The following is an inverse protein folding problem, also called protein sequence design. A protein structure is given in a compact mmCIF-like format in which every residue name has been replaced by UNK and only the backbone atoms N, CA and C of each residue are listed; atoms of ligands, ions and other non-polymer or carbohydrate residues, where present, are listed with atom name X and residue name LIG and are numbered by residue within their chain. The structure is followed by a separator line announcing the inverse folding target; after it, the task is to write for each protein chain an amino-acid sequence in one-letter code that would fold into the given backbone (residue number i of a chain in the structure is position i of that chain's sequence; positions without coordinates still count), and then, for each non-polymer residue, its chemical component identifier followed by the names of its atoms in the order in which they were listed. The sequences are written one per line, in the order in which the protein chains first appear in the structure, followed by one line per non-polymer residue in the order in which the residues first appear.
data_IF_892912924937
#
_entry.id   IF_892912924937
#
_cell.length_a   1.000
_cell.length_b   1.000
_cell.length_c   1.000
_cell.angle_alpha   90.00
_cell.angle_beta   90.00
_cell.angle_gamma   90.00
#
_symmetry.space_group_name_H-M   'P 1'
#
loop_
_entity.id
_entity.type
_entity.pdbx_description
1 polymer ?
#
# COMPACT_ATOMS: atom_id res chain seq x y z
N UNK A 1 7.72 -4.25 7.85
CA UNK A 1 6.73 -3.94 6.66
C UNK A 1 5.15 -2.92 6.49
N UNK A 2 5.94 -2.12 5.46
CA UNK A 2 5.43 -0.64 5.62
C UNK A 2 4.53 -0.59 5.08
N UNK A 3 3.97 0.57 5.08
CA UNK A 3 2.59 1.20 4.48
C UNK A 3 3.24 1.68 2.87
N UNK A 4 2.78 0.48 2.00
CA UNK A 4 3.35 0.71 0.81
C UNK A 4 3.05 -0.08 -0.17
N UNK A 5 2.55 0.45 -1.21
CA UNK A 5 2.57 -0.92 -2.51
C UNK A 5 3.55 -1.98 -3.08
N UNK A 6 3.01 -2.85 -3.12
CA UNK A 6 4.00 -4.09 -3.57
C UNK A 6 3.08 -4.82 -4.53
N UNK A 7 4.05 -5.91 -5.07
CA UNK A 7 3.62 -7.61 -5.26
C UNK A 7 3.81 -8.13 -4.93
N UNK A 8 2.91 -9.24 -4.53
CA UNK A 8 3.24 -10.17 -4.05
C UNK A 8 3.31 -11.31 -5.42
N UNK A 9 4.76 -12.56 -4.99
CA UNK A 9 5.17 -13.40 -5.42
C UNK A 9 4.33 -14.79 -5.35
N UNK A 10 4.69 -15.75 -6.37
CA UNK A 10 3.65 -16.92 -5.79
C UNK A 10 3.66 -17.78 -4.64
N UNK A 11 4.54 -17.51 -3.67
CA UNK A 11 4.78 -17.54 -2.62
C UNK A 11 4.42 -16.70 -1.29
N UNK A 12 3.92 -15.35 -1.74
CA UNK A 12 3.10 -14.52 -1.27
C UNK A 12 4.37 -13.11 -0.70
N UNK A 13 5.17 -13.53 -0.85
CA UNK A 13 5.92 -12.52 -0.59
C UNK A 13 6.08 -11.15 -1.36
N UNK A 14 6.30 -10.03 -0.41
CA UNK A 14 6.21 -8.68 -0.79
C UNK A 14 7.56 -8.39 -1.62
N UNK A 15 7.53 -7.47 -2.52
CA UNK A 15 8.32 -7.02 -3.72
C UNK A 15 9.08 -6.15 -2.77
N UNK A 16 9.98 -5.72 -2.60
CA UNK A 16 10.92 -4.81 -2.05
C UNK A 16 11.20 -3.31 -2.68
N UNK A 17 10.80 -2.35 -2.02
CA UNK A 17 10.91 -1.17 -2.82
C UNK A 17 12.04 -0.16 -2.42
N UNK A 18 12.28 0.09 -3.74
CA UNK A 18 13.52 1.02 -4.54
C UNK A 18 13.63 2.43 -3.71
N UNK A 19 14.58 3.21 -4.10
CA UNK A 19 14.16 4.51 -4.29
C UNK A 19 13.24 4.56 -5.27
N UNK A 20 12.18 5.47 -5.09
CA UNK A 20 11.40 5.80 -5.79
C UNK A 20 11.58 6.77 -6.71
N UNK A 21 11.58 6.85 -8.04
CA UNK A 21 11.49 7.81 -8.89
C UNK A 21 10.36 9.13 -9.08
N UNK A 22 10.46 9.96 -8.64
CA UNK A 22 9.21 11.17 -8.80
C UNK A 22 8.58 11.33 -10.25
N UNK A 23 8.23 11.65 -9.96
CA UNK A 23 7.25 11.95 -11.13
C UNK A 23 6.65 13.26 -11.13
N UNK A 24 5.83 13.44 -10.42
CA UNK A 24 4.91 14.68 -10.23
C UNK A 24 4.59 15.04 -8.93
N UNK A 25 4.87 16.41 -8.36
CA UNK A 25 4.25 17.01 -7.21
C UNK A 25 3.74 17.94 -7.63
N UNK A 26 1.98 18.41 -7.27
CA UNK A 26 1.47 19.63 -7.32
C UNK A 26 0.07 19.15 -6.49
N UNK A 27 0.14 20.51 -5.65
CA UNK A 27 -0.95 20.28 -4.64
C UNK A 27 -0.93 19.36 -3.98
N UNK A 28 -2.03 18.62 -3.47
CA UNK A 28 -2.56 17.39 -3.12
C UNK A 28 -2.00 16.00 -4.05
N UNK A 29 -1.69 16.48 -5.00
CA UNK A 29 -1.36 15.00 -5.66
C UNK A 29 0.20 14.81 -5.63
N UNK A 30 0.58 13.66 -5.38
CA UNK A 30 2.13 13.16 -5.80
C UNK A 30 2.20 12.37 -6.50
N UNK A 31 3.30 11.92 -7.64
CA UNK A 31 3.27 10.50 -8.00
C UNK A 31 4.76 10.01 -8.41
N UNK A 32 4.74 8.62 -8.25
CA UNK A 32 6.31 8.61 -8.28
C UNK A 32 6.03 6.98 -9.22
N UNK A 33 7.54 6.36 -9.62
CA UNK A 33 7.45 5.13 -9.93
C UNK A 33 8.72 4.27 -9.10
N UNK A 34 8.29 2.79 -9.08
CA UNK A 34 9.65 1.99 -8.37
C UNK A 34 9.31 0.67 -8.92
N UNK A 35 10.76 0.31 -9.50
CA UNK A 35 10.74 -1.61 -9.99
C UNK A 35 10.62 -2.41 -8.73
N UNK A 36 9.76 -3.06 -9.02
CA UNK A 36 9.53 -4.07 -7.80
C UNK A 36 10.61 -4.98 -8.28
N UNK A 37 11.15 -5.61 -7.00
CA UNK A 37 12.16 -6.83 -7.12
C UNK A 37 12.08 -7.35 -5.71
N UNK A 38 12.42 -8.76 -5.66
CA UNK A 38 12.49 -9.83 -5.09
C UNK A 38 13.71 -10.45 -4.48
N UNK A 39 14.26 -10.66 -3.19
CA UNK A 39 15.77 -11.46 -2.61
C UNK A 39 15.35 -12.88 -3.30
N UNK A 40 16.53 -13.30 -3.96
CA UNK A 40 16.75 -14.64 -4.66
C UNK A 40 18.14 -15.29 -3.71
N UNK A 41 17.56 -16.58 -3.63
CA UNK A 41 18.41 -17.77 -3.12
C UNK A 41 18.39 -17.54 -1.59
N UNK A 42 19.18 -18.53 -1.26
CA UNK A 42 19.41 -17.92 0.80
C UNK A 42 19.49 -16.68 1.20
N UNK A 43 19.23 -16.45 2.20
CA UNK A 43 19.54 -14.92 2.74
C UNK A 43 21.11 -15.27 3.31
N UNK A 44 22.37 -14.40 2.68
CA UNK A 44 23.07 -14.23 2.76
C UNK A 44 23.68 -14.16 4.62
N UNK A 45 24.88 -15.09 4.98
CA UNK A 45 25.63 -15.58 6.23
C UNK A 45 25.87 -13.92 6.83
N UNK A 46 25.33 -13.68 8.04
CA UNK A 46 25.51 -12.37 8.88
C UNK A 46 26.84 -12.39 8.78
N UNK A 47 27.74 -12.32 8.49
CA UNK A 47 29.06 -11.91 8.00
C UNK A 47 29.55 -10.89 7.71
N UNK A 48 30.88 -9.92 8.54
CA UNK A 48 31.00 -8.47 7.65
C UNK A 48 32.20 -8.64 6.84
N UNK A 49 31.99 -8.22 5.77
CA UNK A 49 31.34 -7.04 5.08
C UNK A 49 29.83 -7.84 4.17
N UNK A 50 28.36 -7.40 5.19
CA UNK A 50 27.62 -8.36 4.54
C UNK A 50 27.33 -7.91 2.69
N UNK A 51 27.44 -9.44 2.84
CA UNK A 51 26.99 -9.87 1.43
C UNK A 51 25.36 -9.26 0.68
N UNK A 52 25.11 -8.33 -0.27
CA UNK A 52 23.98 -8.37 -0.56
C UNK A 52 23.23 -9.28 -1.78
N UNK A 53 22.24 -9.91 -1.15
CA UNK A 53 21.50 -10.71 -2.12
C UNK A 53 21.47 -10.51 -3.23
N UNK A 54 21.26 -11.55 -4.42
CA UNK A 54 21.04 -11.13 -5.45
C UNK A 54 19.21 -11.29 -6.08
N UNK A 55 18.60 -10.26 -7.05
CA UNK A 55 17.46 -9.65 -6.24
C UNK A 55 17.01 -10.32 -8.23
N UNK A 56 15.85 -10.59 -7.89
CA UNK A 56 14.92 -10.79 -9.38
C UNK A 56 13.91 -9.55 -9.74
N UNK A 57 14.19 -9.08 -11.13
CA UNK A 57 13.53 -7.93 -11.51
C UNK A 57 11.85 -8.14 -11.51
N UNK A 58 10.98 -7.12 -11.10
CA UNK A 58 9.26 -7.24 -11.99
C UNK A 58 9.79 -5.90 -12.12
N UNK A 59 8.06 -5.49 -12.57
CA UNK A 59 7.89 -4.56 -13.51
C UNK A 59 7.75 -3.27 -12.44
N UNK A 60 7.43 -2.11 -13.09
CA UNK A 60 7.38 -0.69 -12.95
C UNK A 60 6.11 -0.76 -12.32
N UNK A 61 5.62 -0.37 -10.97
CA UNK A 61 4.80 0.13 -10.28
C UNK A 61 4.99 1.70 -9.88
N UNK A 62 3.49 2.38 -11.24
CA UNK A 62 3.50 4.17 -10.78
C UNK A 62 2.37 4.11 -10.03
N UNK A 63 2.53 4.75 -8.79
CA UNK A 63 1.80 5.02 -7.61
C UNK A 63 1.37 6.87 -7.55
N UNK A 64 0.15 7.02 -7.45
CA UNK A 64 -0.29 8.31 -6.93
C UNK A 64 -0.68 8.47 -5.93
N UNK A 65 -0.32 9.46 -5.10
CA UNK A 65 -1.31 9.53 -3.71
C UNK A 65 -2.09 10.87 -3.84
N UNK A 66 -2.94 11.19 -3.43
CA UNK A 66 -4.40 12.02 -3.31
C UNK A 66 -4.66 12.09 -2.32
N UNK A 67 -4.22 13.48 -1.43
CA UNK A 67 -4.53 13.67 0.13
C UNK A 67 -5.73 14.79 0.56
N UNK A 68 -6.41 14.23 0.93
CA UNK A 68 -7.52 15.13 1.61
C UNK A 68 -7.86 14.52 3.46
N UNK A 69 -7.57 15.73 4.14
CA UNK A 69 -7.62 15.34 5.67
C UNK A 69 -6.49 13.80 6.15
N UNK A 70 -7.85 13.22 6.55
CA UNK A 70 -7.21 11.89 7.05
C UNK A 70 -7.22 10.98 5.91
N UNK A 71 -7.50 11.21 4.91
CA UNK A 71 -7.44 10.11 3.48
C UNK A 71 -6.77 10.39 2.88
N UNK A 72 -5.83 9.06 2.62
CA UNK A 72 -4.82 9.46 1.08
C UNK A 72 -5.44 8.14 0.07
N UNK A 73 -6.34 8.81 -1.08
CA UNK A 73 -6.07 7.86 -1.92
C UNK A 73 -5.00 7.47 -2.61
N UNK A 74 -4.51 6.42 -2.76
CA UNK A 74 -3.76 5.32 -4.01
C UNK A 74 -3.74 4.64 -4.87
N UNK A 75 -3.43 5.58 -6.02
CA UNK A 75 -3.80 4.79 -7.34
C UNK A 75 -2.89 4.27 -7.62
N UNK A 76 -2.68 3.22 -8.34
CA UNK A 76 -1.54 2.22 -9.02
C UNK A 76 -2.17 1.83 -10.24
N UNK A 77 -0.98 2.16 -11.25
CA UNK A 77 -0.78 0.86 -12.61
C UNK A 77 0.06 0.07 -12.00
N UNK A 78 0.30 -0.99 -12.51
CA UNK A 78 1.40 -2.44 -13.11
C UNK A 78 2.08 -1.90 -14.32
N UNK A 79 3.16 -1.88 -14.93
CA UNK A 79 3.49 -2.05 -16.41
C UNK A 79 3.67 -3.71 -17.07
N UNK A 80 3.82 -4.25 -16.59
CA UNK A 80 3.80 -6.03 -17.03
C UNK A 80 2.95 -7.23 -16.24
N UNK A 81 2.87 -7.61 -17.04
CA UNK A 81 1.92 -8.95 -16.55
C UNK A 81 2.87 -9.56 -16.28
N UNK A 82 2.15 -10.90 -15.35
CA UNK A 82 3.04 -11.71 -14.44
C UNK A 82 2.16 -12.27 -13.23
N UNK A 83 2.61 -13.05 -12.67
CA UNK A 83 1.67 -13.92 -11.77
C UNK A 83 1.38 -13.71 -10.45
N UNK A 84 1.83 -12.03 -10.20
CA UNK A 84 1.75 -11.41 -9.01
C UNK A 84 0.39 -10.70 -8.07
N UNK A 85 -0.08 -10.69 -7.53
CA UNK A 85 -0.95 -9.90 -6.60
C UNK A 85 -0.55 -8.81 -6.60
N UNK A 86 -1.17 -7.67 -6.52
CA UNK A 86 -1.13 -6.25 -6.13
C UNK A 86 -1.88 -6.17 -4.76
N UNK A 87 -0.93 -5.52 -3.71
CA UNK A 87 -1.49 -5.40 -2.43
C UNK A 87 -0.96 -4.08 -2.20
N UNK A 88 -2.06 -2.95 -1.42
CA UNK A 88 -1.60 -2.00 -0.67
C UNK A 88 -1.70 -2.16 0.02
N UNK A 89 -0.96 -1.45 1.23
CA UNK A 89 -0.94 -1.61 2.56
C UNK A 89 -0.81 0.02 3.31
N UNK A 90 -1.67 0.28 4.10
CA UNK A 90 -2.19 1.39 5.08
C UNK A 90 -0.84 1.50 6.21
N UNK A 91 -1.26 2.49 7.29
CA UNK A 91 -0.42 2.86 8.32
C UNK A 91 -0.23 1.19 9.36
N UNK A 92 0.89 0.92 9.27
CA UNK A 92 0.83 -0.14 10.56
C UNK A 92 0.86 0.59 11.95
N UNK A 93 -0.11 0.10 12.84
CA UNK A 93 -0.11 0.03 14.18
C UNK A 93 0.37 -0.24 15.09
N UNK A 94 1.12 0.40 16.25
CA UNK A 94 2.06 -0.73 17.22
C UNK A 94 1.45 -0.40 18.61
N UNK A 95 1.56 -1.05 19.20
CA UNK A 95 1.10 -0.91 20.68
C UNK A 95 1.77 -2.08 21.41
N UNK A 96 2.00 -1.50 23.30
CA UNK A 96 2.66 -2.99 23.95
C UNK A 96 1.24 -3.97 24.32
N UNK A 97 -0.37 -3.51 24.28
CA UNK A 97 -1.83 -4.09 24.15
C UNK A 97 -1.60 -4.56 23.12
N UNK A 98 -2.51 -5.76 22.69
CA UNK A 98 -3.52 -6.31 21.43
C UNK A 98 -4.22 -4.75 21.07
N UNK A 99 -4.42 -4.79 19.96
CA UNK A 99 -4.69 -3.80 18.92
C UNK A 99 -6.38 -4.37 18.89
N UNK A 100 -7.35 -3.94 18.99
CA UNK A 100 -9.16 -3.83 18.61
C UNK A 100 -8.72 -3.95 16.33
N UNK A 101 -9.62 -4.72 15.96
CA UNK A 101 -9.44 -5.54 14.78
C UNK A 101 -10.69 -4.97 14.05
N UNK A 102 -10.66 -4.90 12.82
CA UNK A 102 -11.35 -4.81 11.83
C UNK A 102 -11.31 -5.88 10.85
N UNK A 103 -12.10 -5.91 9.70
CA UNK A 103 -12.05 -6.61 8.58
C UNK A 103 -10.87 -5.39 7.83
N UNK A 104 -11.01 -4.59 7.80
CA UNK A 104 -10.46 -3.42 7.43
C UNK A 104 -9.25 -2.55 7.97
N UNK A 105 -8.79 -2.90 9.04
CA UNK A 105 -8.65 -1.97 9.95
C UNK A 105 -7.94 -2.67 11.06
N UNK A 106 -7.13 -1.59 11.87
CA UNK A 106 -7.02 -1.87 13.30
C UNK A 106 -6.87 -0.29 14.17
N UNK A 107 -7.69 -0.12 15.60
CA UNK A 107 -8.03 0.44 16.24
C UNK A 107 -6.58 0.57 17.54
N UNK A 108 -5.51 1.50 18.27
CA UNK A 108 -5.41 1.20 19.40
C UNK A 108 -6.00 1.85 20.41
N UNK A 109 -5.89 1.72 21.87
CA UNK A 109 -7.12 2.11 23.15
C UNK A 109 -7.23 3.66 23.24
N UNK A 110 -5.60 4.36 22.79
CA UNK A 110 -6.03 5.81 22.80
C UNK A 110 -6.78 6.36 21.66
N UNK A 111 -7.53 5.79 20.95
CA UNK A 111 -8.36 6.38 19.88
C UNK A 111 -7.54 5.99 18.57
N UNK A 112 -6.31 6.06 18.15
CA UNK A 112 -5.88 5.69 16.86
C UNK A 112 -6.17 4.96 16.05
N UNK A 113 -6.63 5.06 14.75
CA UNK A 113 -7.34 3.86 13.77
C UNK A 113 -6.33 4.45 12.28
N UNK A 114 -6.05 3.12 11.79
CA UNK A 114 -5.46 3.00 10.72
C UNK A 114 -6.73 2.35 9.55
N UNK A 115 -6.62 2.30 8.52
CA UNK A 115 -7.84 1.60 8.21
C UNK A 115 -7.45 1.45 6.21
N UNK A 116 -7.78 0.80 5.62
CA UNK A 116 -7.48 0.82 4.43
C UNK A 116 -8.89 0.17 3.83
N UNK A 117 -9.48 0.25 2.51
CA UNK A 117 -10.86 0.11 2.06
C UNK A 117 -10.36 0.33 0.06
N UNK A 118 -10.53 -0.92 -0.32
CA UNK A 118 -10.16 -0.95 -1.86
C UNK A 118 -11.76 0.09 -1.98
N UNK A 119 -11.08 0.70 -2.94
CA UNK A 119 -12.39 1.27 -3.98
C UNK A 119 -12.40 1.14 -5.34
N UNK A 120 -11.00 0.63 -5.61
CA UNK A 120 -11.54 -0.49 -7.40
C UNK A 120 -10.30 -1.32 -7.45
N UNK A 121 -10.77 -2.69 -7.72
CA UNK A 121 -9.80 -3.42 -8.53
C UNK A 121 -9.02 -4.26 -6.51
N UNK A 122 -9.70 -4.23 -6.36
CA UNK A 122 -9.13 -4.18 -4.93
C UNK A 122 -9.79 -5.48 -3.89
N UNK A 123 -10.81 -6.31 -4.23
CA UNK A 123 -12.02 -7.22 -3.77
C UNK A 123 -11.01 -7.35 -2.32
N UNK A 124 -10.44 -7.97 -2.22
CA UNK A 124 -9.53 -8.84 -1.02
C UNK A 124 -8.72 -8.10 0.57
N UNK A 125 -9.72 -7.79 1.61
CA UNK A 125 -9.28 -7.04 2.64
C UNK A 125 -9.12 -7.92 3.26
N UNK A 126 -7.81 -7.26 4.65
CA UNK A 126 -6.81 -7.93 5.23
C UNK A 126 -6.38 -7.21 6.52
N UNK A 127 -6.51 -7.95 7.28
CA UNK A 127 -5.35 -7.00 8.52
C UNK A 127 -3.64 -8.31 9.02
N UNK A 128 -3.02 -7.62 8.46
CA UNK A 128 -1.51 -8.59 8.78
C UNK A 128 -1.19 -8.39 10.44
N UNK A 129 -1.64 -9.33 11.50
CA UNK A 129 -0.85 -8.83 12.30
C UNK A 129 0.18 -9.51 12.44
N UNK A 130 1.57 -8.85 13.39
CA UNK A 130 2.68 -9.66 13.97
C UNK A 130 2.68 -9.05 15.71
N UNK A 131 3.54 -10.03 16.15
CA UNK A 131 4.04 -9.80 17.52
C UNK A 131 5.53 -9.87 18.09
N UNK A 132 6.25 -9.21 18.24
CA UNK A 132 7.67 -8.40 18.62
C UNK A 132 8.19 -8.71 17.42
N UNK A 133 7.84 -8.05 16.20
CA UNK A 133 8.58 -7.25 15.29
C UNK A 133 8.38 -6.02 14.67
N UNK A 134 8.05 -5.32 15.96
CA UNK A 134 7.98 -4.22 15.27
C UNK A 134 8.79 -3.23 17.22
N UNK A 135 9.20 -1.89 16.30
CA UNK A 135 10.37 -1.43 17.26
C UNK A 135 9.31 -0.15 18.40
N UNK A 136 8.45 -0.31 18.32
CA UNK A 136 7.15 0.87 18.70
C UNK A 136 6.35 -0.29 19.86
N UNK A 137 6.43 -1.62 19.59
CA UNK A 137 5.39 -2.41 20.63
C UNK A 137 5.32 -3.67 20.16
N UNK A 138 4.93 -4.61 21.12
CA UNK A 138 4.87 -5.95 21.28
C UNK A 138 3.99 -6.57 20.39
N UNK A 139 2.81 -5.78 19.86
CA UNK A 139 1.91 -5.94 18.98
C UNK A 139 1.73 -4.80 17.76
N UNK A 140 1.84 -5.28 16.57
CA UNK A 140 1.51 -4.99 15.25
C UNK A 140 0.38 -5.17 14.28
N UNK A 141 -0.34 -4.11 13.46
CA UNK A 141 -1.39 -4.67 12.85
C UNK A 141 -1.48 -3.67 11.42
N UNK A 142 -1.63 -4.58 10.40
CA UNK A 142 -1.42 -3.52 8.75
C UNK A 142 -2.90 -3.56 8.18
N UNK A 143 -3.48 -3.22 8.18
CA UNK A 143 -4.53 -3.22 7.11
C UNK A 143 -4.00 -3.27 5.60
N UNK A 144 -4.33 -4.07 4.23
CA UNK A 144 -4.27 -4.35 3.31
C UNK A 144 -5.14 -4.48 2.26
N UNK A 145 -5.34 -4.01 1.44
CA UNK A 145 -6.48 -4.32 0.29
C UNK A 145 -5.21 -5.36 -1.06
N UNK A 146 -6.41 -6.25 -1.72
CA UNK A 146 -5.41 -6.61 -2.43
C UNK A 146 -6.58 -7.31 -3.59
N UNK A 147 -6.03 -7.70 -4.56
CA UNK A 147 -6.38 -7.95 -5.96
C UNK A 147 -6.88 -9.32 -5.64
N UNK A 148 -7.96 -9.83 -6.17
CA UNK A 148 -8.04 -11.28 -6.25
C UNK A 148 -7.66 -11.94 -7.40
N UNK A 149 -6.23 -12.43 -7.49
CA UNK A 149 -5.58 -12.72 -8.00
C UNK A 149 -4.22 -12.12 -8.97
N UNK A 150 -3.52 -12.06 -10.03
CA UNK A 150 -2.88 -11.34 -11.22
C UNK A 150 -3.46 -9.94 -11.01
N UNK A 151 -2.46 -9.10 -10.88
CA UNK A 151 -2.73 -7.52 -11.71
C UNK A 151 -2.32 -7.59 -12.80
N UNK A 152 -3.63 -6.63 -13.26
CA UNK A 152 -3.41 -6.69 -14.98
C UNK A 152 -2.85 -5.73 -15.51
N UNK A 153 -1.53 -5.35 -16.03
CA UNK A 153 -1.20 -4.67 -16.76
C UNK A 153 -2.19 -3.18 -17.63
N UNK A 154 -1.62 -2.00 -17.06
CA UNK A 154 -2.03 -0.94 -17.61
C UNK A 154 -3.74 -0.52 -16.41
N UNK A 155 -4.23 -1.68 -15.42
CA UNK A 155 -5.41 -1.39 -15.26
C UNK A 155 -5.20 -0.69 -14.22
N UNK A 156 -6.11 0.72 -13.55
CA UNK A 156 -6.06 1.32 -12.42
C UNK A 156 -6.77 0.62 -11.00
N UNK A 157 -5.94 0.31 -10.31
CA UNK A 157 -6.05 0.15 -9.31
C UNK A 157 -6.31 1.33 -8.02
N UNK A 158 -7.09 1.31 -7.16
CA UNK A 158 -7.10 2.58 -6.14
C UNK A 158 -7.90 1.77 -4.79
N UNK A 159 -6.88 2.61 -3.94
CA UNK A 159 -7.49 2.19 -2.21
C UNK A 159 -7.31 3.77 -1.45
N UNK A 160 -8.20 3.74 -0.34
CA UNK A 160 -8.52 4.75 0.76
C UNK A 160 -7.84 4.40 1.65
N UNK A 161 -6.59 5.19 1.97
CA UNK A 161 -5.64 4.68 3.27
C UNK A 161 -6.22 6.11 4.27
N UNK A 162 -6.41 5.21 5.11
CA UNK A 162 -7.03 6.25 6.59
C UNK A 162 -6.19 5.66 7.61
N UNK A 163 -5.77 7.16 7.89
CA UNK A 163 -5.35 7.24 9.55
C UNK A 163 -5.19 8.53 10.35
N UNK A 164 -6.07 8.27 11.40
CA UNK A 164 -6.91 9.37 12.16
C UNK A 164 -7.57 8.41 13.52
N UNK A 165 -7.83 10.02 14.50
CA UNK A 165 -8.33 9.71 15.57
C UNK A 165 -10.28 9.92 15.04
N UNK A 166 -10.40 10.58 14.07
CA UNK A 166 -11.85 11.14 13.62
C UNK A 166 -12.59 10.17 12.85
N UNK A 167 -13.36 9.65 13.00
CA UNK A 167 -14.07 8.88 12.07
C UNK A 167 -14.42 9.50 10.80
N UNK A 168 -14.03 8.89 9.57
CA UNK A 168 -14.32 8.97 7.93
C UNK A 168 -15.28 8.85 7.63
N UNK A 169 -16.68 9.13 7.80
CA UNK A 169 -18.04 9.07 7.26
C UNK A 169 -18.44 8.14 6.20
N UNK A 170 -17.47 8.77 5.17
CA UNK A 170 -17.43 8.95 3.30
C UNK A 170 -16.48 8.97 2.80
N UNK A 171 -15.92 7.74 2.12
CA UNK A 171 -15.01 7.47 0.81
C UNK A 171 -15.12 8.48 -0.21
N UNK A 172 -14.12 8.52 -1.19
CA UNK A 172 -14.19 9.43 -2.18
C UNK A 172 -14.24 8.51 -3.61
N UNK A 173 -15.13 8.45 -4.60
CA UNK A 173 -15.04 7.72 -5.65
C UNK A 173 -13.77 8.02 -6.78
N UNK A 174 -13.31 6.86 -7.29
CA UNK A 174 -12.22 6.99 -8.03
C UNK A 174 -13.02 6.26 -9.66
N UNK A 175 -12.54 6.73 -10.46
CA UNK A 175 -12.92 6.95 -11.91
C UNK A 175 -11.68 6.25 -12.79
N UNK A 176 -11.77 5.61 -13.48
CA UNK A 176 -11.16 4.77 -14.61
C UNK A 176 -9.78 5.66 -14.90
N UNK A 177 -9.98 6.90 -15.24
CA UNK A 177 -9.20 7.86 -15.81
C UNK A 177 -8.19 8.11 -14.94
N UNK A 178 -8.40 7.77 -13.43
CA UNK A 178 -8.21 8.36 -11.99
C UNK A 178 -8.67 9.87 -11.67
N UNK A 179 -9.85 10.31 -12.16
CA UNK A 179 -10.00 10.74 -11.53
C UNK A 179 -10.38 11.04 -9.66
N UNK A 180 -10.55 11.29 -8.90
CA UNK A 180 -10.81 11.08 -7.43
C UNK A 180 -12.20 12.35 -7.32
N UNK A 181 -13.48 11.94 -6.78
CA UNK A 181 -14.23 12.76 -6.56
C UNK A 181 -14.51 12.75 -4.92
N UNK A 182 -14.77 13.83 -4.49
CA UNK A 182 -14.45 13.43 -2.74
C UNK A 182 -15.34 13.76 -2.44
N UNK A 183 -16.42 13.30 -1.02
CA UNK A 183 -17.72 13.22 -0.78
C UNK A 183 -18.51 15.19 -0.49
N UNK A 184 -17.03 15.96 -0.11
CA UNK A 184 -17.44 17.08 -0.83
C UNK A 184 -17.52 17.99 -1.73
N UNK A 185 -17.74 17.34 -2.95
CA UNK A 185 -18.00 17.66 -4.28
C UNK A 185 -16.75 18.16 -4.81
N UNK A 186 -15.29 18.36 -3.89
CA UNK A 186 -14.10 18.44 -4.35
C UNK A 186 -13.51 17.28 -5.78
N UNK A 187 -13.12 17.87 -6.76
CA UNK A 187 -12.33 16.57 -7.68
C UNK A 187 -11.10 17.31 -7.81
N UNK A 188 -9.96 15.54 -7.79
CA UNK A 188 -8.87 15.86 -7.77
C UNK A 188 -8.49 15.17 -9.02
N UNK A 189 -7.51 15.26 -9.78
CA UNK A 189 -6.98 14.56 -10.87
C UNK A 189 -5.20 13.83 -10.98
N UNK A 190 -5.57 12.84 -10.59
CA UNK A 190 -3.82 12.03 -10.76
C UNK A 190 -3.54 11.75 -11.56
N UNK A 191 -3.04 12.26 -12.94
CA UNK A 191 -2.15 11.98 -14.21
C UNK A 191 -1.11 10.57 -13.95
N UNK A 192 -1.97 9.24 -13.96
CA UNK A 192 -0.88 8.01 -14.46
C UNK A 192 -0.29 8.09 -15.77
N UNK A 193 0.69 7.45 -16.04
CA UNK A 193 1.35 7.24 -17.33
C UNK A 193 0.09 6.02 -17.95
N UNK A 194 -0.48 6.12 -19.15
CA UNK A 194 -0.88 5.18 -19.98
C UNK A 194 -0.27 4.22 -20.53
#
# INVERSE_FOLDING_TARGET
MDNHVALLDADGNPSHRRPLTPVRVQGRVAVSRHRAHWPVGAAPERTWPPRQPDFAEGPWLTTASVLRGAVEVRLVVVSESGPWTLRIGGYALAADERLELTADGAARADGLVSRVVGLRGLPVTRVVERTGTNAYGAYSAIPVVETDGPAVPGELYAAAVILGAVPVDALPEVAADGTVLWPDGTVDHAPLPS
#
